data_IF_827296140165
#
_entry.id   IF_827296140165
#
_cell.length_a   1.000
_cell.length_b   1.000
_cell.length_c   1.000
_cell.angle_alpha   90.00
_cell.angle_beta   90.00
_cell.angle_gamma   90.00
#
_symmetry.space_group_name_H-M   'P 1'
#
loop_
_entity.id
_entity.type
_entity.pdbx_description
1 polymer ?
#
# COMPACT_ATOMS: atom_id res chain seq x y z
N UNK A 1 0.79 -21.93 -0.97
CA UNK A 1 0.70 -21.29 -2.25
C UNK A 1 1.14 -19.62 -1.37
N UNK A 2 2.89 -19.15 -1.96
CA UNK A 2 3.17 -18.30 -1.83
C UNK A 2 2.84 -16.89 -2.61
N UNK A 3 1.38 -16.73 -2.26
CA UNK A 3 1.21 -15.25 -2.92
C UNK A 3 2.40 -13.95 -3.07
N UNK A 4 3.62 -14.52 -3.94
CA UNK A 4 4.34 -13.47 -4.38
C UNK A 4 3.59 -11.94 -4.59
N UNK A 5 4.19 -11.16 -3.97
CA UNK A 5 3.43 -9.74 -3.84
C UNK A 5 3.10 -8.95 -4.90
N UNK A 6 2.28 -9.38 -5.59
CA UNK A 6 1.68 -8.14 -6.85
C UNK A 6 2.56 -6.75 -6.61
N UNK A 7 3.43 -6.82 -7.65
CA UNK A 7 4.27 -5.37 -7.95
C UNK A 7 3.09 -4.45 -7.46
N UNK A 8 3.22 -3.71 -6.96
CA UNK A 8 2.66 -2.23 -6.88
C UNK A 8 2.70 -1.27 -8.07
N UNK A 9 1.60 -0.68 -8.52
CA UNK A 9 1.89 -0.07 -9.96
C UNK A 9 1.02 1.07 -9.52
N UNK A 10 1.66 2.26 -9.91
CA UNK A 10 0.53 3.48 -10.28
C UNK A 10 -0.60 3.21 -10.55
N UNK A 11 -1.85 3.81 -10.09
CA UNK A 11 -3.44 3.79 -10.57
C UNK A 11 -3.88 2.64 -10.43
N UNK A 12 -3.30 1.62 -9.09
CA UNK A 12 -3.87 0.38 -9.14
C UNK A 12 -4.75 0.86 -7.66
N UNK A 13 -5.58 0.42 -7.57
CA UNK A 13 -6.85 0.48 -6.27
C UNK A 13 -5.85 -0.85 -5.84
N UNK A 14 -6.05 -0.73 -4.80
CA UNK A 14 -5.01 -1.58 -3.13
C UNK A 14 -6.20 -1.45 -2.15
N UNK A 15 -6.03 -2.73 -1.17
CA UNK A 15 -6.58 -2.03 0.15
C UNK A 15 -5.33 -2.19 1.33
N UNK A 16 -5.58 -0.81 1.85
CA UNK A 16 -4.28 -1.21 2.88
C UNK A 16 -4.01 -2.28 3.81
N UNK A 17 -3.39 -2.98 4.05
CA UNK A 17 -2.88 -4.02 4.95
C UNK A 17 -3.23 -3.10 6.12
N UNK A 18 -4.06 -4.84 6.99
CA UNK A 18 -4.53 -4.58 8.23
C UNK A 18 -2.85 -5.12 9.27
N UNK A 19 -3.11 -4.53 10.30
CA UNK A 19 -1.92 -4.96 11.41
C UNK A 19 -0.41 -5.04 11.06
N UNK A 20 -0.21 -4.60 9.47
CA UNK A 20 1.07 -4.38 9.00
C UNK A 20 1.98 -3.16 10.32
N UNK A 21 1.46 -2.09 10.55
CA UNK A 21 1.97 -0.93 11.70
C UNK A 21 1.36 0.17 10.74
N UNK A 22 0.92 -0.01 9.16
CA UNK A 22 0.07 1.12 8.82
C UNK A 22 -0.69 1.83 9.29
N UNK A 23 -0.65 3.17 8.99
CA UNK A 23 -1.69 3.79 9.46
C UNK A 23 -3.61 3.63 8.41
N UNK A 24 -4.24 3.31 8.58
CA UNK A 24 -5.34 3.66 7.53
C UNK A 24 -5.34 1.81 6.82
N UNK A 25 -5.13 0.97 7.74
CA UNK A 25 -5.25 -0.64 7.57
C UNK A 25 -6.71 -0.53 7.00
N UNK A 26 -7.18 -1.71 5.96
CA UNK A 26 -8.60 -1.72 5.53
C UNK A 26 -9.34 -0.99 4.85
N UNK A 27 -8.80 0.33 4.79
CA UNK A 27 -9.01 1.24 3.05
C UNK A 27 -8.50 0.75 2.35
N UNK A 28 -9.29 1.28 0.91
CA UNK A 28 -8.95 1.11 0.05
C UNK A 28 -8.59 2.21 -0.37
N UNK A 29 -7.27 2.37 -1.31
CA UNK A 29 -6.84 3.41 -1.98
C UNK A 29 -6.77 3.36 -3.22
N UNK A 30 -6.11 4.55 -3.66
CA UNK A 30 -5.33 4.41 -5.09
C UNK A 30 -4.08 4.75 -4.72
N UNK A 31 -3.06 3.89 -5.53
CA UNK A 31 -1.93 4.61 -5.64
C UNK A 31 -1.63 5.51 -6.66
N UNK A 32 -1.23 6.89 -6.34
CA UNK A 32 -1.13 7.68 -7.49
C UNK A 32 1.09 7.85 -7.64
N UNK A 33 1.16 7.51 -6.85
CA UNK A 33 2.96 7.84 -6.89
C UNK A 33 3.70 6.53 -6.17
N UNK A 34 4.49 6.40 -6.96
CA UNK A 34 5.77 5.53 -6.08
C UNK A 34 7.34 6.13 -6.78
N UNK A 35 7.70 6.14 -5.56
CA UNK A 35 9.29 6.76 -5.67
C UNK A 35 10.20 6.42 -4.25
N UNK A 36 11.54 6.31 -4.29
CA UNK A 36 12.42 6.22 -3.77
C UNK A 36 12.12 6.44 -1.75
N UNK A 37 10.79 7.48 -1.82
CA UNK A 37 11.15 8.46 -0.52
C UNK A 37 10.14 8.06 0.16
N UNK A 38 9.00 7.31 -0.88
CA UNK A 38 7.95 6.69 -0.41
C UNK A 38 6.67 6.25 -1.59
N UNK A 39 5.48 5.73 -1.05
CA UNK A 39 4.23 5.64 -1.59
C UNK A 39 2.62 6.65 -1.66
N UNK A 40 2.63 7.43 -2.48
CA UNK A 40 1.39 8.04 -2.44
C UNK A 40 0.40 7.34 -2.66
N UNK A 41 -0.58 7.40 -2.09
CA UNK A 41 -2.04 7.06 -1.86
C UNK A 41 -3.14 7.73 -2.03
N UNK A 42 -4.16 7.71 -2.86
CA UNK A 42 -5.43 8.59 -2.36
C UNK A 42 -6.40 7.57 -1.79
N UNK A 43 -7.28 7.88 -0.70
CA UNK A 43 -7.71 7.50 0.09
C UNK A 43 -9.68 7.03 -0.11
N UNK A 44 -9.73 7.93 -1.30
CA UNK A 44 -11.04 7.23 -2.03
C UNK A 44 -11.79 8.72 -1.28
N UNK A 45 -11.72 9.33 0.02
CA UNK A 45 -12.02 10.68 0.37
C UNK A 45 -11.33 12.17 0.16
N UNK A 46 -10.74 12.29 -1.14
CA UNK A 46 -10.22 12.97 -1.03
C UNK A 46 -9.02 13.54 -0.48
N UNK A 47 -8.67 12.80 0.90
CA UNK A 47 -7.35 12.50 1.48
C UNK A 47 -6.33 11.99 0.73
N UNK A 48 -4.75 12.13 0.21
CA UNK A 48 -3.94 12.12 0.13
C UNK A 48 -2.65 11.56 1.62
N UNK A 49 -2.09 10.29 1.13
CA UNK A 49 -1.17 9.57 2.20
C UNK A 49 0.28 9.52 1.63
N UNK A 50 0.98 9.67 2.40
CA UNK A 50 2.68 9.07 1.55
C UNK A 50 3.23 8.29 2.66
N UNK A 51 3.43 6.49 2.28
CA UNK A 51 3.86 5.83 2.99
C UNK A 51 4.98 6.26 2.77
N UNK A 52 6.29 6.10 4.08
CA UNK A 52 7.57 6.41 3.93
C UNK A 52 8.59 5.23 3.70
N UNK A 53 9.26 5.08 2.01
CA UNK A 53 10.21 4.51 1.40
C UNK A 53 9.11 3.02 1.15
N UNK A 54 9.74 1.83 1.13
CA UNK A 54 8.61 0.60 0.89
C UNK A 54 7.64 0.41 1.92
N UNK A 55 7.27 1.05 3.32
CA UNK A 55 6.20 0.60 4.32
C UNK A 55 5.32 -0.01 3.87
N UNK A 56 4.99 0.19 2.34
CA UNK A 56 3.21 -0.02 1.98
C UNK A 56 3.67 -1.16 1.30
N UNK A 57 5.00 -1.69 0.49
CA UNK A 57 5.20 -2.86 -0.09
C UNK A 57 5.34 -3.44 0.58
N UNK A 58 5.96 -3.67 2.02
CA UNK A 58 6.20 -4.37 3.18
C UNK A 58 5.47 -4.48 3.80
N UNK A 59 4.33 -4.22 4.04
CA UNK A 59 3.18 -4.17 4.31
C UNK A 59 2.28 -5.23 3.74
N UNK A 60 2.41 -5.32 2.12
CA UNK A 60 1.45 -6.01 1.18
C UNK A 60 2.25 -7.45 1.67
N UNK A 61 3.87 -7.07 1.56
CA UNK A 61 4.31 -8.90 1.48
C UNK A 61 4.18 -9.47 2.57
N UNK A 62 3.87 -8.70 3.65
CA UNK A 62 4.23 -9.68 5.03
C UNK A 62 2.47 -10.41 5.07
N UNK A 63 1.44 -9.26 4.48
CA UNK A 63 0.41 -10.23 4.48
C UNK A 63 0.30 -11.01 3.22
N UNK A 64 0.83 -11.07 2.24
CA UNK A 64 0.70 -12.33 0.88
C UNK A 64 1.32 -13.34 1.78
N UNK A 65 2.91 -13.20 2.74
CA UNK A 65 3.70 -14.34 3.00
C UNK A 65 3.09 -15.26 4.47
N UNK A 66 1.48 -14.93 4.91
CA UNK A 66 1.16 -16.19 5.80
C UNK A 66 -0.04 -16.70 5.31
#
# INVERSE_FOLDING_TARGET
MTISALPLAVDMRIQIPRGAGLRFGGRYATVLQINPQGTTVHLGNGKLVTFAYDALQEAIRRIGSA
#
